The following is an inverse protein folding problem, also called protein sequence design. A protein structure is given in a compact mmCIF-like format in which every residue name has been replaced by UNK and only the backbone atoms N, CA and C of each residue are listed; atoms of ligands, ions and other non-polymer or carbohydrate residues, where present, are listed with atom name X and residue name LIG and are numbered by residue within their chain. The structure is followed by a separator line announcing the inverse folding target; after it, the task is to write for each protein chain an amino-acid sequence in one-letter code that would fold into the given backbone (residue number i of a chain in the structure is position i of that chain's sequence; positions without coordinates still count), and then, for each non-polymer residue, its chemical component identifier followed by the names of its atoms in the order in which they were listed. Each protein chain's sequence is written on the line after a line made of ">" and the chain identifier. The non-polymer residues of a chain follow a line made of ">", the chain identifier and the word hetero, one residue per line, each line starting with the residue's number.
data_IF_594310719799
#
_entry.id   IF_594310719799
#
_cell.length_a   1.000
_cell.length_b   1.000
_cell.length_c   1.000
_cell.angle_alpha   90.00
_cell.angle_beta   90.00
_cell.angle_gamma   90.00
#
_symmetry.space_group_name_H-M   'P 1'
#
loop_
_entity.id
_entity.type
_entity.pdbx_description
1 polymer ?
#
# COMPACT_ATOMS: atom_id res chain seq x y z
N UNK A 1 -3.47 -9.18 16.77
CA UNK A 1 -4.30 -7.95 16.47
C UNK A 1 -2.95 -6.82 15.76
N UNK A 2 -3.13 -6.51 14.79
CA UNK A 2 -1.81 -5.58 14.24
C UNK A 2 -2.56 -4.23 14.52
N UNK A 3 -1.72 -3.26 15.34
CA UNK A 3 -1.69 -1.95 15.40
C UNK A 3 -2.19 -1.00 13.87
N UNK A 4 -2.83 0.05 14.23
CA UNK A 4 -3.54 0.73 12.79
C UNK A 4 -2.12 1.33 12.58
N UNK A 5 -1.73 2.04 13.65
CA UNK A 5 -0.65 2.54 13.62
C UNK A 5 0.77 2.51 14.42
N UNK A 6 2.12 2.34 14.15
CA UNK A 6 3.27 2.42 14.42
C UNK A 6 4.42 3.44 14.61
N UNK A 7 4.55 4.21 16.03
CA UNK A 7 5.08 5.55 15.85
C UNK A 7 6.87 4.71 16.64
N UNK A 8 7.73 5.84 16.00
CA UNK A 8 9.28 5.86 15.94
C UNK A 8 9.98 7.12 16.50
N UNK A 9 10.69 7.17 16.90
CA UNK A 9 11.96 8.38 17.50
C UNK A 9 13.20 8.13 16.60
N UNK A 10 13.27 9.08 15.76
CA UNK A 10 14.64 8.92 15.11
C UNK A 10 15.30 9.83 15.02
N UNK A 11 16.38 10.54 15.63
CA UNK A 11 17.49 11.47 15.68
C UNK A 11 16.86 13.13 15.91
N UNK A 12 15.78 12.87 16.63
CA UNK A 12 14.40 13.80 17.32
C UNK A 12 13.05 13.98 17.28
N UNK A 13 13.14 13.03 15.82
CA UNK A 13 11.98 13.69 14.98
C UNK A 13 10.93 12.43 15.08
N UNK A 14 9.75 12.73 15.20
CA UNK A 14 8.72 11.75 15.43
C UNK A 14 8.05 11.16 13.74
N UNK A 15 8.30 10.00 14.14
CA UNK A 15 7.57 8.94 12.44
C UNK A 15 6.44 8.26 13.13
N UNK A 16 5.63 8.50 12.55
CA UNK A 16 3.99 7.74 11.99
C UNK A 16 3.98 6.86 10.52
N UNK A 17 3.87 5.55 11.04
CA UNK A 17 3.80 4.41 9.68
C UNK A 17 2.13 3.75 10.12
N UNK A 18 1.21 4.48 8.78
CA UNK A 18 0.21 3.14 8.91
C UNK A 18 0.10 2.70 7.35
N UNK A 19 -1.09 2.16 7.49
CA UNK A 19 -1.77 1.65 5.80
C UNK A 19 -2.18 2.72 5.60
N UNK A 20 -3.02 3.08 5.86
CA UNK A 20 -3.75 4.42 4.98
C UNK A 20 -4.04 5.41 6.25
N UNK A 21 -4.92 5.95 6.28
CA UNK A 21 -5.34 6.43 7.75
C UNK A 21 -5.46 6.30 9.43
N UNK A 22 -4.73 6.77 10.07
CA UNK A 22 -4.76 6.36 11.39
C UNK A 22 -6.07 5.48 12.01
N UNK A 23 -7.36 6.29 11.77
CA UNK A 23 -8.27 5.30 11.80
C UNK A 23 -9.00 4.45 10.91
N UNK A 24 -8.45 4.27 9.78
CA UNK A 24 -9.31 3.64 8.54
C UNK A 24 -8.31 3.20 7.68
N UNK A 25 -8.25 1.98 7.70
CA UNK A 25 -7.24 1.35 6.61
C UNK A 25 -7.33 0.85 5.51
N UNK A 26 -8.59 1.29 4.58
CA UNK A 26 -9.01 1.38 3.44
C UNK A 26 -9.45 3.01 2.88
N UNK A 27 -9.70 2.96 1.67
CA UNK A 27 -10.43 4.52 0.93
C UNK A 27 -9.13 5.16 -0.04
N UNK A 28 -10.04 6.51 -0.53
CA UNK A 28 -9.55 6.59 -1.69
C UNK A 28 -9.17 8.51 -1.27
N UNK A 29 -9.09 8.68 0.18
CA UNK A 29 -8.62 10.01 0.26
C UNK A 29 -6.99 10.58 0.19
N UNK A 30 -6.64 9.40 0.28
CA UNK A 30 -4.80 9.70 0.48
C UNK A 30 -3.96 9.25 -1.24
N UNK A 31 -5.10 8.92 -2.18
CA UNK A 31 -4.74 9.52 -3.45
C UNK A 31 -3.48 10.38 -3.61
N UNK A 32 -2.92 10.84 -4.84
CA UNK A 32 -2.04 11.65 -4.82
C UNK A 32 -2.96 13.12 -5.45
N UNK A 33 -3.84 12.97 -6.02
CA UNK A 33 -4.61 14.19 -6.35
C UNK A 33 -5.79 14.29 -4.84
N UNK A 34 -5.41 13.58 -3.79
CA UNK A 34 -6.73 14.29 -2.68
C UNK A 34 -6.45 15.25 -2.00
N UNK A 35 -7.23 15.64 -1.43
CA UNK A 35 -7.29 17.09 -0.25
C UNK A 35 -6.07 17.36 0.44
N UNK A 36 -5.73 18.57 0.23
CA UNK A 36 -4.60 18.50 1.56
C UNK A 36 -4.82 18.21 2.98
N UNK A 37 -6.22 18.40 3.49
CA UNK A 37 -6.78 18.04 4.71
C UNK A 37 -6.51 16.59 5.10
N UNK A 38 -6.99 15.85 4.26
CA UNK A 38 -6.61 14.50 4.52
C UNK A 38 -5.22 13.89 4.44
N UNK A 39 -4.28 14.36 3.94
CA UNK A 39 -3.32 14.30 4.22
C UNK A 39 -2.91 15.07 5.68
N UNK A 40 -3.20 15.93 6.08
CA UNK A 40 -2.67 16.90 7.26
C UNK A 40 -3.15 15.88 8.56
N UNK A 41 -4.53 14.52 8.46
CA UNK A 41 -4.87 13.62 8.75
C UNK A 41 -3.54 12.96 9.21
N UNK A 42 -2.54 12.41 8.52
CA UNK A 42 -1.36 11.92 9.17
C UNK A 42 -0.51 11.94 9.71
N UNK A 43 -0.06 13.45 10.33
CA UNK A 43 0.29 14.21 11.16
C UNK A 43 -0.02 14.72 12.44
N UNK A 44 -1.69 15.17 12.38
CA UNK A 44 -1.93 15.92 13.18
C UNK A 44 -2.16 14.76 14.57
N UNK A 45 -2.67 13.78 14.28
CA UNK A 45 -3.07 13.35 15.85
C UNK A 45 -2.50 11.31 15.55
N UNK A 46 -1.70 11.20 16.34
CA UNK A 46 -1.44 11.71 16.76
C UNK A 46 -0.45 12.30 16.27
N UNK A 47 0.62 14.26 16.93
CA UNK A 47 1.24 14.57 15.87
C UNK A 47 2.80 14.42 15.67
N UNK A 48 3.09 13.61 14.55
CA UNK A 48 4.35 13.40 14.16
C UNK A 48 5.24 15.14 13.18
N UNK A 49 6.47 14.35 13.01
CA UNK A 49 7.27 14.91 12.00
C UNK A 49 7.30 14.75 10.27
N UNK A 50 7.03 13.43 10.51
CA UNK A 50 7.05 12.76 9.10
C UNK A 50 6.13 11.38 9.30
N UNK A 51 5.14 11.19 8.43
CA UNK A 51 4.58 10.20 8.25
C UNK A 51 4.92 9.37 6.88
N UNK A 52 4.57 8.37 7.11
CA UNK A 52 4.72 7.02 5.82
C UNK A 52 3.69 6.19 6.41
N UNK A 53 2.98 6.62 4.59
CA UNK A 53 1.91 5.32 4.41
C UNK A 53 2.22 4.79 3.71
N UNK A 54 1.02 3.63 3.05
CA UNK A 54 1.21 2.54 2.23
C UNK A 54 -0.13 2.91 1.20
N UNK A 55 -0.75 1.64 0.51
CA UNK A 55 -2.14 1.55 0.43
C UNK A 55 -2.55 1.79 -1.20
N UNK A 56 -1.69 3.23 -1.44
CA UNK A 56 -1.94 3.69 -2.87
C UNK A 56 -0.70 3.64 -4.13
N UNK A 57 -0.15 2.57 -4.12
CA UNK A 57 1.41 1.73 -4.45
C UNK A 57 1.92 2.56 -5.79
N UNK A 58 2.27 4.11 -4.85
CA UNK A 58 2.73 5.34 -6.02
C UNK A 58 3.95 5.73 -5.05
N UNK A 59 5.39 5.28 -5.20
CA UNK A 59 6.07 6.05 -4.82
C UNK A 59 5.85 8.01 -4.88
N UNK A 60 5.67 8.43 -3.64
CA UNK A 60 5.80 10.05 -4.23
C UNK A 60 5.73 10.67 -2.17
N UNK A 61 6.08 11.69 -2.26
CA UNK A 61 6.25 12.98 -0.97
C UNK A 61 5.52 13.85 -1.16
N UNK A 62 4.98 14.55 -0.42
CA UNK A 62 4.28 15.70 -0.09
C UNK A 62 4.43 16.17 1.22
N UNK A 63 3.82 17.65 1.17
CA UNK A 63 4.18 18.54 2.83
C UNK A 63 3.01 18.49 3.20
N UNK A 64 2.75 18.28 4.80
CA UNK A 64 1.32 18.91 5.48
C UNK A 64 1.60 20.12 5.35
N UNK A 65 0.49 20.80 6.11
CA UNK A 65 0.11 22.10 6.60
C UNK A 65 0.74 22.82 7.21
N UNK A 66 1.19 21.76 7.96
CA UNK A 66 2.45 22.59 8.77
C UNK A 66 4.03 22.59 8.82
N UNK A 67 3.85 21.62 7.13
CA UNK A 67 5.26 21.56 6.82
C UNK A 67 6.26 20.28 7.15
N UNK A 68 5.12 19.40 7.58
CA UNK A 68 5.68 18.24 7.91
C UNK A 68 5.82 17.28 6.94
N UNK A 69 6.51 16.05 6.82
CA UNK A 69 7.00 15.34 5.66
C UNK A 69 6.06 13.91 5.68
N UNK A 70 5.10 13.56 4.27
CA UNK A 70 4.13 12.54 4.04
C UNK A 70 4.74 11.95 2.78
N UNK A 71 5.04 10.62 3.11
CA UNK A 71 6.26 10.02 2.04
C UNK A 71 5.13 8.33 2.18
N UNK A 72 4.72 8.01 0.37
CA UNK A 72 4.47 6.67 0.53
C UNK A 72 5.54 6.18 -0.37
N UNK A 73 5.97 4.90 0.06
CA UNK A 73 7.28 4.50 -0.68
C UNK A 73 7.07 3.16 -1.86
N UNK A 74 5.24 3.60 -2.43
CA UNK A 74 5.34 2.32 -3.45
C UNK A 74 4.87 1.35 -2.66
N UNK A 75 4.93 -0.02 -3.71
CA UNK A 75 4.12 -1.12 -3.32
C UNK A 75 5.59 -2.02 -3.82
N UNK A 76 5.57 -3.21 -2.45
CA UNK A 76 6.90 -4.19 -2.89
C UNK A 76 6.52 -4.92 -4.63
N UNK A 77 4.90 -5.36 -4.51
CA UNK A 77 4.92 -6.36 -5.34
C UNK A 77 3.81 -6.04 -6.24
N UNK A 78 2.70 -4.46 -5.90
CA UNK A 78 2.13 -4.55 -7.20
C UNK A 78 1.96 -2.77 -7.41
N UNK A 79 3.04 -2.40 -8.09
CA UNK A 79 3.02 -1.15 -8.17
C UNK A 79 1.48 -0.12 -9.42
N UNK A 80 1.16 1.04 -8.78
CA UNK A 80 -0.38 0.99 -9.70
C UNK A 80 0.17 2.24 -9.49
N UNK A 81 -0.42 2.61 -11.09
CA UNK A 81 -0.12 3.76 -11.83
C UNK A 81 -1.32 3.97 -13.15
N UNK A 82 -2.00 4.98 -12.77
CA UNK A 82 -3.25 5.88 -13.50
C UNK A 82 -2.60 5.99 -14.70
N UNK A 83 -2.02 6.73 -15.18
CA UNK A 83 -0.97 7.36 -16.50
C UNK A 83 -0.94 5.17 -17.10
N UNK A 84 -1.63 4.78 -18.21
CA UNK A 84 -1.02 3.64 -18.84
C UNK A 84 0.30 3.60 -19.19
N UNK A 85 0.85 4.89 -20.02
CA UNK A 85 2.16 4.47 -20.07
C UNK A 85 3.50 4.52 -19.13
N UNK A 86 2.70 4.94 -17.63
CA UNK A 86 3.75 4.40 -16.48
C UNK A 86 3.53 2.85 -15.99
N UNK A 87 2.25 2.56 -16.40
CA UNK A 87 2.84 0.73 -16.24
C UNK A 87 3.79 -0.01 -16.64
N UNK A 88 4.61 0.06 -17.30
CA UNK A 88 5.84 -0.56 -17.94
C UNK A 88 6.91 -0.88 -16.66
N UNK A 89 6.61 -0.24 -15.56
CA UNK A 89 7.64 -0.27 -14.29
C UNK A 89 7.09 -0.83 -13.80
N UNK A 90 7.10 -2.27 -13.85
CA UNK A 90 6.76 -3.14 -12.54
C UNK A 90 7.11 -3.21 -11.62
N UNK A 91 8.74 -2.61 -11.34
CA UNK A 91 9.39 -3.21 -10.49
C UNK A 91 8.75 -3.04 -8.87
N UNK A 92 9.20 -4.07 -7.89
CA UNK A 92 9.21 -3.69 -6.48
C UNK A 92 9.76 -2.34 -6.08
N UNK A 93 8.87 -1.58 -5.55
CA UNK A 93 9.40 -0.27 -4.48
C UNK A 93 9.18 0.05 -3.01
N UNK A 94 10.27 0.49 -2.88
CA UNK A 94 10.50 1.09 -1.22
C UNK A 94 11.58 2.49 -1.45
N UNK A 95 11.29 2.91 -0.32
CA UNK A 95 12.12 4.24 0.31
C UNK A 95 13.32 3.73 1.39
N UNK A 96 14.55 4.34 1.13
CA UNK A 96 14.86 4.62 2.51
C UNK A 96 15.07 6.23 2.60
N UNK A 97 15.14 6.05 4.20
CA UNK A 97 15.02 7.61 4.86
C UNK A 97 16.23 7.54 5.83
N UNK A 98 17.30 8.36 5.07
CA UNK A 98 18.91 8.57 5.75
C UNK A 98 18.70 9.32 7.39
N UNK A 99 19.32 9.25 7.85
CA UNK A 99 18.97 10.10 9.33
C UNK A 99 20.45 10.36 9.79
N UNK A 100 20.94 11.75 10.14
CA UNK A 100 22.11 12.06 11.00
C UNK A 100 21.48 13.03 11.90
N UNK A 101 22.67 13.49 12.37
CA UNK A 101 22.26 14.49 13.68
C UNK A 101 21.82 15.59 13.43
N UNK A 102 21.90 15.76 12.36
CA UNK A 102 20.51 17.29 12.08
C UNK A 102 19.29 17.09 11.70
N UNK A 103 18.84 15.47 11.49
CA UNK A 103 17.73 14.81 11.57
C UNK A 103 17.64 14.71 10.10
N UNK A 104 16.40 14.51 9.24
CA UNK A 104 16.30 13.70 8.04
C UNK A 104 17.10 14.28 7.28
N UNK A 105 17.92 13.87 6.40
CA UNK A 105 19.47 13.56 5.78
C UNK A 105 18.90 13.44 4.14
N UNK A 106 18.10 12.24 3.61
CA UNK A 106 17.42 12.20 2.46
C UNK A 106 16.44 11.13 2.55
N UNK A 107 15.41 11.05 1.51
CA UNK A 107 14.47 10.28 0.77
C UNK A 107 14.88 9.26 -0.20
N UNK A 108 15.56 8.44 -0.17
CA UNK A 108 15.92 8.13 -1.71
C UNK A 108 14.76 6.82 -1.85
N UNK A 109 13.74 7.19 -2.92
CA UNK A 109 13.30 5.97 -3.70
C UNK A 109 13.79 5.33 -4.59
N UNK A 110 13.71 3.92 -4.12
CA UNK A 110 13.63 2.49 -4.93
C UNK A 110 13.05 1.80 -5.88
N UNK A 111 13.61 1.09 -6.63
CA UNK A 111 13.30 0.08 -7.85
C UNK A 111 14.08 -1.17 -7.53
N UNK A 112 13.22 -2.00 -7.60
CA UNK A 112 14.29 -3.05 -7.53
C UNK A 112 13.61 -4.51 -8.45
N UNK A 113 14.46 -4.92 -9.05
CA UNK A 113 13.90 -6.12 -10.09
C UNK A 113 13.91 -7.21 -8.69
N UNK A 114 12.46 -8.33 -9.31
CA UNK A 114 12.39 -9.45 -8.17
C UNK A 114 12.63 -10.53 -9.49
N UNK A 115 12.18 -11.60 -9.10
CA UNK A 115 11.63 -12.89 -10.16
C UNK A 115 9.97 -13.18 -9.87
N UNK A 116 9.34 -12.19 -10.67
CA UNK A 116 8.05 -12.11 -10.65
C UNK A 116 7.89 -13.35 -10.85
N UNK A 117 8.51 -14.87 -11.70
CA UNK A 117 7.94 -15.86 -12.11
C UNK A 117 8.10 -16.73 -10.72
N UNK A 118 8.79 -16.63 -10.10
CA UNK A 118 9.17 -17.41 -8.40
C UNK A 118 7.59 -16.87 -7.67
N UNK A 119 7.62 -15.85 -7.75
CA UNK A 119 6.24 -15.41 -6.97
C UNK A 119 5.03 -16.33 -7.47
N UNK A 120 5.16 -15.73 -8.34
CA UNK A 120 3.83 -16.41 -9.45
C UNK A 120 3.56 -18.06 -9.08
N UNK A 121 4.54 -18.63 -9.30
CA UNK A 121 4.22 -20.29 -8.75
C UNK A 121 4.24 -20.56 -7.35
N UNK A 122 4.67 -19.43 -6.30
CA UNK A 122 4.38 -19.54 -4.99
C UNK A 122 2.98 -19.29 -4.91
N UNK A 123 2.51 -18.15 -5.23
CA UNK A 123 1.12 -17.94 -4.99
C UNK A 123 0.48 -19.16 -5.69
N UNK A 124 0.29 -19.65 -7.21
CA UNK A 124 -0.26 -20.85 -7.74
C UNK A 124 0.06 -21.99 -6.87
N UNK A 125 1.01 -22.39 -5.98
CA UNK A 125 1.32 -23.34 -5.12
C UNK A 125 0.29 -23.44 -4.02
N UNK A 126 0.55 -22.00 -2.89
CA UNK A 126 -0.71 -21.34 -1.83
C UNK A 126 -1.94 -21.67 -1.94
N UNK A 127 -2.38 -21.91 -3.51
CA UNK A 127 -3.59 -21.46 -3.78
C UNK A 127 -4.20 -20.22 -3.60
N UNK A 128 -3.28 -19.20 -3.56
CA UNK A 128 -4.01 -18.16 -4.13
C UNK A 128 -5.16 -17.33 -4.26
N UNK A 129 -5.66 -17.11 -3.39
CA UNK A 129 -7.66 -16.63 -4.01
C UNK A 129 -7.08 -15.20 -4.74
N UNK A 130 -8.34 -15.51 -6.02
CA UNK A 130 -8.31 -14.31 -7.06
C UNK A 130 -6.85 -14.62 -8.15
N UNK A 131 -5.98 -15.77 -7.94
CA UNK A 131 -4.93 -15.62 -8.78
C UNK A 131 -4.44 -15.16 -10.14
N UNK A 132 -5.80 -15.61 -10.46
CA UNK A 132 -5.90 -15.05 -12.29
C UNK A 132 -5.81 -13.23 -12.08
N UNK A 133 -6.41 -12.62 -11.27
CA UNK A 133 -6.15 -11.17 -10.79
C UNK A 133 -4.35 -10.79 -10.57
N UNK A 134 -4.36 -11.36 -9.81
CA UNK A 134 -2.55 -11.53 -9.01
C UNK A 134 -2.03 -11.45 -10.13
N UNK A 135 -2.36 -12.85 -10.96
CA UNK A 135 -1.42 -12.88 -12.34
C UNK A 135 -1.28 -11.31 -13.19
N UNK A 136 -2.59 -10.98 -13.45
CA UNK A 136 -2.06 -10.04 -14.46
C UNK A 136 -1.92 -8.33 -13.65
N UNK A 137 -2.54 -8.21 -12.62
CA UNK A 137 -1.63 -7.31 -12.08
C UNK A 137 0.17 -7.32 -11.68
N UNK A 138 0.73 -8.48 -11.66
CA UNK A 138 2.39 -8.58 -12.00
C UNK A 138 3.03 -8.45 -13.33
N UNK A 139 1.97 -8.76 -13.53
CA UNK A 139 2.58 -9.23 -15.13
C UNK A 139 2.74 -8.13 -16.42
N UNK A 140 1.50 -7.55 -16.17
CA UNK A 140 0.75 -6.71 -16.93
C UNK A 140 0.24 -5.07 -16.50
N UNK A 141 0.84 -4.99 -15.29
CA UNK A 141 -0.46 -3.60 -14.40
C UNK A 141 -1.19 -3.66 -14.64
N UNK A 142 -2.03 -4.55 -14.78
CA UNK A 142 -3.33 -4.47 -15.09
C UNK A 142 -4.42 -4.53 -13.53
N UNK A 143 -4.80 -3.85 -12.86
CA UNK A 143 -5.73 -3.46 -11.53
C UNK A 143 -7.04 -4.13 -11.70
N UNK A 144 -7.74 -5.10 -10.72
CA UNK A 144 -9.40 -5.59 -11.44
C UNK A 144 -10.15 -4.93 -9.90
N UNK A 145 -9.50 -4.15 -9.12
CA UNK A 145 -9.98 -3.89 -7.70
C UNK A 145 -11.42 -3.42 -7.93
N UNK A 146 -12.06 -2.35 -8.71
CA UNK A 146 -12.96 -1.77 -9.14
C UNK A 146 -13.70 -3.01 -10.44
N UNK A 147 -13.40 -3.63 -10.87
CA UNK A 147 -13.94 -5.03 -11.88
C UNK A 147 -14.93 -6.10 -11.14
N UNK A 148 -16.34 -5.23 -10.18
CA UNK A 148 -17.10 -6.49 -9.75
C UNK A 148 -17.61 -7.12 -10.34
N UNK A 149 -17.65 -7.38 -11.95
CA UNK A 149 -18.58 -8.14 -12.08
C UNK A 149 -17.18 -9.55 -12.54
N UNK A 150 -16.31 -9.35 -13.11
CA UNK A 150 -15.29 -10.20 -13.05
C UNK A 150 -14.82 -11.07 -11.42
N UNK A 151 -14.69 -9.97 -10.82
CA UNK A 151 -14.43 -10.69 -9.25
C UNK A 151 -15.71 -12.01 -9.15
N UNK A 152 -16.76 -11.18 -9.11
CA UNK A 152 -18.11 -11.82 -8.70
C UNK A 152 -17.85 -13.02 -9.33
N UNK A 153 -17.76 -13.30 -11.01
CA UNK A 153 -17.46 -14.37 -12.02
C UNK A 153 -16.26 -15.57 -11.23
N UNK A 154 -15.37 -14.93 -10.84
CA UNK A 154 -14.25 -15.38 -9.68
C UNK A 154 -14.70 -16.35 -8.69
N UNK A 155 -15.61 -15.36 -7.83
CA UNK A 155 -16.16 -15.81 -6.46
C UNK A 155 -16.51 -16.80 -6.70
N UNK A 156 -18.12 -16.94 -7.41
CA UNK A 156 -18.76 -18.18 -7.82
C UNK A 156 -18.01 -19.47 -8.51
N UNK A 157 -17.19 -18.76 -9.60
CA UNK A 157 -16.26 -20.16 -10.00
C UNK A 157 -15.61 -20.97 -8.89
N UNK A 158 -14.76 -19.96 -8.21
CA UNK A 158 -13.87 -20.63 -7.48
C UNK A 158 -14.57 -20.99 -6.04
N UNK A 159 -15.48 -20.20 -5.55
CA UNK A 159 -16.43 -20.62 -4.04
C UNK A 159 -16.15 -20.17 -3.23
N UNK A 160 -15.48 -19.11 -3.37
CA UNK A 160 -14.63 -18.15 -2.55
C UNK A 160 -15.89 -17.53 -1.16
N UNK A 161 -17.01 -17.12 -1.72
CA UNK A 161 -17.98 -16.64 -0.77
C UNK A 161 -17.94 -17.78 -0.06
N UNK A 162 -18.16 -18.75 0.09
CA UNK A 162 -18.67 -20.25 0.75
C UNK A 162 -17.72 -20.48 2.03
N UNK A 163 -15.96 -19.90 1.64
CA UNK A 163 -14.70 -19.99 2.49
C UNK A 163 -14.85 -18.98 3.06
N UNK A 164 -15.40 -17.51 2.86
CA UNK A 164 -15.42 -16.54 3.98
C UNK A 164 -16.31 -16.85 4.51
N UNK A 165 -17.85 -17.16 4.24
CA UNK A 165 -19.27 -17.11 4.98
C UNK A 165 -18.62 -18.52 6.13
N UNK A 166 -18.21 -19.25 5.78
CA UNK A 166 -17.46 -20.44 7.24
C UNK A 166 -16.51 -19.75 7.94
N UNK A 167 -15.99 -19.10 7.57
CA UNK A 167 -14.79 -18.23 8.23
C UNK A 167 -15.31 -17.16 9.19
N UNK A 168 -15.99 -16.27 8.74
CA UNK A 168 -17.03 -15.45 9.49
C UNK A 168 -17.96 -15.92 10.71
N UNK A 169 -18.52 -17.05 10.05
CA UNK A 169 -19.57 -18.18 11.00
C UNK A 169 -18.23 -18.65 12.87
N UNK A 170 -16.75 -19.25 12.17
CA UNK A 170 -16.30 -19.51 13.13
C UNK A 170 -15.75 -18.17 13.89
N UNK A 171 -15.84 -17.13 13.11
CA UNK A 171 -15.00 -15.79 14.05
C UNK A 171 -15.99 -14.95 15.01
N UNK A 172 -17.44 -15.37 14.90
CA UNK A 172 -18.35 -14.56 15.69
C UNK A 172 -18.76 -15.55 16.52
N UNK A 173 -18.30 -17.06 16.77
CA UNK A 173 -18.47 -17.71 17.41
C UNK A 173 -17.48 -18.10 18.69
#
# INVERSE_FOLDING_TARGET
>A
KMPMQVHREIAGLKIGITHHLPDKNWGRELIHIGEQKDFDRLVTNPSCDIAVYGHIHQQFFRYGTGGELIINPGSIGQPFFLEKNLRKDLRAMYAILEFDQMGLKDVDFRRVDYDVQKELQLAKNLHLPYYQVYYESLVNGIHHTHNHELLHEIEQREGHDREIDAWLEDFFQ
#
